data_IF_603904479375
#
_entry.id   IF_603904479375
#
_cell.length_a   1.000
_cell.length_b   1.000
_cell.length_c   1.000
_cell.angle_alpha   90.00
_cell.angle_beta   90.00
_cell.angle_gamma   90.00
#
_symmetry.space_group_name_H-M   'P 1'
#
loop_
_entity.id
_entity.type
_entity.pdbx_description
1 polymer ?
#
# COMPACT_ATOMS: atom_id res chain seq x y z
N UNK A 1 -10.57 6.48 -13.50
CA UNK A 1 -9.23 7.50 -13.92
C UNK A 1 -9.67 8.70 -13.45
N UNK A 2 -10.40 9.67 -14.10
CA UNK A 2 -10.70 11.18 -13.89
C UNK A 2 -11.47 11.30 -12.53
N UNK A 3 -12.75 10.41 -12.56
CA UNK A 3 -13.63 10.53 -11.58
C UNK A 3 -12.24 10.14 -9.95
N UNK A 4 -11.71 9.38 -10.06
CA UNK A 4 -10.42 9.70 -8.41
C UNK A 4 -9.82 10.47 -8.54
N UNK A 5 -9.26 11.04 -9.54
CA UNK A 5 -8.80 12.27 -9.33
C UNK A 5 -9.53 13.67 -9.12
N UNK A 6 -10.66 13.54 -9.82
CA UNK A 6 -11.32 14.38 -9.17
C UNK A 6 -11.98 14.50 -7.60
N UNK A 7 -12.18 13.63 -7.34
CA UNK A 7 -12.21 13.00 -5.78
C UNK A 7 -11.40 13.00 -4.75
N UNK A 8 -9.87 13.04 -5.21
CA UNK A 8 -8.87 13.33 -4.45
C UNK A 8 -8.63 14.72 -4.85
N UNK A 9 -8.32 15.07 -5.86
CA UNK A 9 -6.88 16.36 -6.22
C UNK A 9 -8.54 17.38 -5.82
N UNK A 10 -9.56 17.57 -6.39
CA UNK A 10 -11.01 18.71 -6.59
C UNK A 10 -12.07 18.47 -5.59
N UNK A 11 -12.22 17.64 -4.51
CA UNK A 11 -13.42 17.49 -3.85
C UNK A 11 -13.09 19.00 -3.28
N UNK A 12 -14.67 19.94 -3.39
CA UNK A 12 -14.62 20.96 -2.60
C UNK A 12 -14.50 20.79 -1.20
N UNK A 13 -13.91 21.75 -0.43
CA UNK A 13 -13.94 21.99 1.18
C UNK A 13 -15.57 21.77 1.14
N UNK A 14 -15.50 20.96 2.06
CA UNK A 14 -16.82 20.57 3.35
C UNK A 14 -17.99 21.44 3.30
N UNK A 15 -17.81 22.55 3.23
CA UNK A 15 -18.98 23.52 3.33
C UNK A 15 -19.22 24.53 1.78
N UNK A 16 -18.42 23.64 1.18
CA UNK A 16 -19.23 23.56 -0.48
C UNK A 16 -19.83 22.78 -1.00
N UNK A 17 -20.22 21.50 -0.67
CA UNK A 17 -20.61 20.24 -0.78
C UNK A 17 -22.21 19.93 -0.75
N UNK A 18 -23.27 19.69 -1.95
CA UNK A 18 -24.95 19.49 -1.11
C UNK A 18 -24.49 17.82 -0.59
N UNK A 19 -24.52 17.49 1.14
CA UNK A 19 -25.18 16.49 1.81
C UNK A 19 -25.20 15.01 0.54
N UNK A 20 -24.22 14.97 -0.42
CA UNK A 20 -24.22 13.62 -0.72
C UNK A 20 -22.69 13.38 -1.27
N UNK A 21 -21.63 13.79 -1.06
CA UNK A 21 -20.07 13.55 -1.14
C UNK A 21 -20.02 12.30 -0.43
N UNK A 22 -19.80 10.72 -1.45
CA UNK A 22 -19.15 9.28 -1.36
C UNK A 22 -18.07 9.35 -0.33
N UNK A 23 -17.39 10.31 -0.43
CA UNK A 23 -16.18 10.30 0.70
C UNK A 23 -16.13 11.41 1.75
N UNK A 24 -15.75 11.52 2.96
CA UNK A 24 -15.38 12.50 3.65
C UNK A 24 -13.67 13.05 3.57
N UNK A 25 -13.68 14.44 3.46
CA UNK A 25 -12.67 15.18 3.11
C UNK A 25 -12.18 16.99 2.39
N UNK A 26 -11.42 17.61 3.03
CA UNK A 26 -10.89 18.80 2.82
C UNK A 26 -9.94 18.19 1.34
N UNK A 27 -10.17 19.18 0.46
CA UNK A 27 -9.13 19.18 -0.58
C UNK A 27 -7.56 19.04 -0.50
N UNK A 28 -6.90 18.20 -1.24
CA UNK A 28 -5.06 18.31 -1.39
C UNK A 28 -4.60 19.30 -0.94
N UNK A 29 -4.96 20.41 -1.55
CA UNK A 29 -4.59 22.05 -0.66
C UNK A 29 -4.72 22.37 0.39
N UNK A 30 -5.82 21.60 1.50
CA UNK A 30 -6.26 21.96 2.86
C UNK A 30 -5.96 20.57 3.29
N UNK A 31 -5.15 19.90 3.27
CA UNK A 31 -4.72 18.93 4.33
C UNK A 31 -4.21 19.64 5.60
N UNK A 32 -5.23 19.49 6.55
CA UNK A 32 -5.39 19.69 8.25
C UNK A 32 -3.92 19.37 8.69
N UNK A 33 -3.22 19.85 9.28
CA UNK A 33 -1.51 19.33 9.69
C UNK A 33 -1.63 18.59 10.76
N UNK A 34 -2.72 18.10 11.55
CA UNK A 34 -2.82 16.51 12.19
C UNK A 34 -2.72 15.72 11.30
N UNK A 35 -3.14 16.16 10.13
CA UNK A 35 -3.34 14.47 8.94
C UNK A 35 -1.91 14.45 8.41
N UNK A 36 -0.98 15.73 8.55
CA UNK A 36 0.80 15.53 7.73
C UNK A 36 1.44 15.07 8.95
N UNK A 37 0.73 15.11 10.61
CA UNK A 37 1.38 14.58 11.34
C UNK A 37 1.41 13.38 11.80
N UNK A 38 0.06 12.34 11.36
CA UNK A 38 0.20 11.43 11.55
C UNK A 38 0.54 10.50 10.23
N UNK A 39 0.94 11.08 9.12
CA UNK A 39 1.43 10.98 7.73
C UNK A 39 2.67 10.74 8.25
N UNK A 40 3.81 11.48 9.24
CA UNK A 40 5.27 11.99 8.68
C UNK A 40 5.20 10.87 10.01
N UNK A 41 4.76 10.75 11.39
CA UNK A 41 4.87 9.67 12.14
C UNK A 41 4.86 8.06 11.71
N UNK A 42 3.82 7.82 11.14
CA UNK A 42 3.71 6.45 10.56
C UNK A 42 5.23 6.39 9.71
N UNK A 43 4.94 7.40 8.50
CA UNK A 43 6.54 7.32 7.54
C UNK A 43 7.84 7.22 8.04
N UNK A 44 7.98 7.67 9.50
CA UNK A 44 8.93 6.99 10.19
C UNK A 44 9.63 6.22 10.91
N UNK A 45 8.28 5.60 10.81
CA UNK A 45 8.25 3.36 11.39
C UNK A 45 8.31 2.89 10.44
N UNK A 46 8.28 3.26 9.03
CA UNK A 46 8.54 2.36 7.60
C UNK A 46 9.38 1.07 7.99
N UNK A 47 8.52 -0.23 8.07
CA UNK A 47 8.71 -1.26 7.92
C UNK A 47 9.54 -1.77 9.80
N UNK A 48 8.56 -0.98 10.59
CA UNK A 48 9.00 -1.01 11.85
C UNK A 48 10.52 -1.11 12.18
N UNK A 49 11.18 -0.45 11.23
CA UNK A 49 13.00 -0.70 11.18
C UNK A 49 13.07 0.74 12.51
N UNK A 50 12.59 1.56 12.69
CA UNK A 50 13.01 2.19 13.98
C UNK A 50 12.53 1.94 15.34
N UNK A 51 11.61 1.51 15.20
CA UNK A 51 10.80 0.92 16.72
C UNK A 51 11.58 -0.39 16.70
N UNK A 52 11.78 -1.38 16.20
CA UNK A 52 13.01 -2.20 16.00
C UNK A 52 13.89 -1.88 16.52
N UNK A 53 14.91 -1.14 16.26
CA UNK A 53 16.13 -0.11 16.51
C UNK A 53 16.18 -0.16 17.88
N UNK A 54 15.13 0.60 18.42
CA UNK A 54 15.08 1.62 19.81
C UNK A 54 14.88 0.30 20.47
N UNK A 55 14.31 -0.73 20.12
CA UNK A 55 14.00 -1.73 21.21
C UNK A 55 15.33 -2.76 21.53
N UNK A 56 15.95 -2.84 20.51
CA UNK A 56 17.57 -3.33 20.49
C UNK A 56 18.70 -2.48 21.02
N UNK A 57 17.66 -1.52 21.85
CA UNK A 57 18.81 0.00 22.33
C UNK A 57 19.57 0.78 21.21
N UNK A 58 19.56 0.46 19.75
CA UNK A 58 20.02 1.75 19.01
C UNK A 58 19.54 2.67 19.04
N UNK A 59 19.22 3.79 19.24
CA UNK A 59 19.15 4.83 19.81
C UNK A 59 19.30 5.96 18.97
N UNK A 60 19.66 5.98 17.66
CA UNK A 60 20.29 6.90 16.61
C UNK A 60 18.76 8.19 16.80
N UNK A 61 17.69 7.82 16.56
CA UNK A 61 16.45 8.36 16.61
C UNK A 61 15.42 7.73 17.78
N UNK A 62 14.30 8.51 18.28
CA UNK A 62 13.60 7.71 18.79
C UNK A 62 12.40 7.81 17.59
N UNK A 63 11.88 6.39 17.67
CA UNK A 63 10.91 6.13 17.32
C UNK A 63 9.13 6.93 17.76
N UNK A 64 8.65 7.63 16.84
CA UNK A 64 7.23 8.15 17.41
C UNK A 64 6.62 7.19 18.27
N UNK A 65 5.48 7.97 19.12
CA UNK A 65 4.52 7.17 19.75
C UNK A 65 3.44 6.85 19.50
N UNK A 66 3.38 6.31 17.94
CA UNK A 66 2.35 5.77 17.13
C UNK A 66 1.49 4.51 17.35
N UNK A 67 -0.02 4.88 17.65
CA UNK A 67 -1.01 3.77 18.19
C UNK A 67 -0.71 2.32 17.57
N UNK A 68 -0.59 1.15 18.43
CA UNK A 68 0.09 0.15 17.38
C UNK A 68 -0.90 -0.60 16.48
N UNK A 69 -2.34 -0.08 16.75
CA UNK A 69 -3.22 -0.68 15.55
C UNK A 69 -3.18 0.30 14.50
N UNK A 70 -2.65 1.98 14.13
CA UNK A 70 -2.53 2.36 13.05
C UNK A 70 -1.00 1.75 12.50
N UNK A 71 -0.06 1.70 13.06
CA UNK A 71 1.18 1.42 12.41
C UNK A 71 1.11 0.28 12.23
N UNK A 72 0.79 -0.77 13.13
CA UNK A 72 0.52 -1.91 11.88
C UNK A 72 0.04 -2.19 10.70
N UNK A 73 -1.57 -1.36 10.73
CA UNK A 73 -1.98 -1.70 9.88
C UNK A 73 -1.23 -0.58 8.51
N UNK A 74 -0.55 0.55 8.45
CA UNK A 74 -0.13 1.20 7.98
C UNK A 74 1.00 0.36 7.13
N UNK A 75 1.71 -0.58 7.83
CA UNK A 75 2.91 -1.35 7.46
C UNK A 75 2.54 -2.41 6.57
N UNK A 76 1.46 -2.80 7.17
CA UNK A 76 0.62 -3.92 6.19
C UNK A 76 0.13 -3.11 4.82
N UNK A 77 -0.04 -2.22 4.91
CA UNK A 77 -0.12 -1.60 3.47
C UNK A 77 1.19 -1.52 2.68
N UNK A 78 2.50 -1.20 3.23
CA UNK A 78 3.40 -0.63 2.41
C UNK A 78 3.91 -1.99 2.31
N UNK A 79 3.75 -3.11 3.09
CA UNK A 79 4.31 -4.19 2.63
C UNK A 79 3.92 -5.18 1.89
N UNK A 80 1.74 -4.99 1.54
CA UNK A 80 1.45 -5.03 0.35
C UNK A 80 1.86 -4.10 -1.08
N UNK A 81 2.19 -3.18 -1.26
CA UNK A 81 2.96 -2.26 -2.04
C UNK A 81 4.35 -2.51 -2.54
N UNK A 82 5.00 -3.03 -2.01
CA UNK A 82 6.66 -3.34 -1.65
C UNK A 82 6.29 -4.93 -2.90
N UNK A 83 5.39 -5.94 -2.67
CA UNK A 83 5.19 -7.24 -3.11
C UNK A 83 4.43 -6.59 -4.21
N UNK A 84 3.61 -5.53 -4.94
CA UNK A 84 3.20 -5.55 -6.46
C UNK A 84 4.68 -5.30 -7.26
N UNK A 85 5.66 -4.85 -7.07
CA UNK A 85 7.05 -4.40 -7.84
C UNK A 85 7.35 -5.60 -8.46
N UNK A 86 7.52 -7.04 -8.35
CA UNK A 86 7.96 -7.89 -9.11
C UNK A 86 6.75 -7.92 -9.66
N UNK A 87 5.78 -7.67 -10.30
CA UNK A 87 4.39 -8.21 -10.86
C UNK A 87 4.57 -7.40 -12.23
N UNK A 88 4.86 -5.81 -11.33
CA UNK A 88 4.49 -4.51 -12.23
C UNK A 88 5.85 -4.60 -13.38
N UNK A 89 6.76 -5.29 -12.77
CA UNK A 89 8.08 -5.44 -14.28
C UNK A 89 7.99 -6.60 -14.98
N UNK A 90 7.66 -7.73 -14.29
CA UNK A 90 7.06 -9.01 -15.34
C UNK A 90 6.06 -8.28 -16.05
N UNK A 91 5.08 -7.84 -16.00
CA UNK A 91 3.92 -6.95 -16.69
C UNK A 91 4.32 -6.39 -17.71
N UNK A 92 5.51 -5.41 -16.98
CA UNK A 92 5.92 -4.35 -18.08
C UNK A 92 6.71 -4.96 -19.46
N UNK A 93 7.51 -5.99 -18.86
CA UNK A 93 8.49 -6.70 -19.92
C UNK A 93 7.27 -7.67 -21.13
N UNK A 94 6.16 -8.38 -20.07
CA UNK A 94 5.41 -8.96 -21.00
C UNK A 94 4.81 -7.94 -22.01
N UNK A 95 4.30 -7.26 -21.61
CA UNK A 95 3.90 -5.96 -22.48
C UNK A 95 4.58 -5.14 -23.81
N UNK A 96 5.70 -5.19 -23.09
CA UNK A 96 7.14 -4.86 -23.71
C UNK A 96 6.18 -3.04 -23.85
N UNK A 97 6.31 -2.62 -23.00
CA UNK A 97 6.35 -0.85 -22.43
C UNK A 97 7.35 -0.36 -22.16
N UNK A 98 7.26 1.06 -22.47
CA UNK A 98 9.09 1.65 -22.46
C UNK A 98 9.48 2.40 -20.98
N UNK A 99 7.97 2.46 -20.44
CA UNK A 99 8.00 3.29 -19.02
C UNK A 99 8.77 2.15 -18.01
N UNK A 100 9.61 2.75 -17.14
CA UNK A 100 10.71 2.22 -16.53
C UNK A 100 9.54 1.70 -14.88
N UNK A 101 9.43 0.90 -14.79
CA UNK A 101 8.73 0.35 -13.54
C UNK A 101 9.26 1.10 -12.24
N UNK A 102 10.84 0.91 -11.90
CA UNK A 102 11.00 1.48 -10.55
C UNK A 102 10.75 2.68 -10.17
N UNK A 103 11.28 3.83 -11.07
CA UNK A 103 10.67 5.17 -10.52
C UNK A 103 9.18 5.12 -10.01
N UNK A 104 8.39 4.80 -11.18
CA UNK A 104 7.00 4.79 -10.91
C UNK A 104 6.57 3.94 -9.53
N UNK A 105 6.95 2.96 -9.37
CA UNK A 105 7.07 2.14 -8.34
C UNK A 105 7.63 2.69 -6.90
N UNK A 106 8.35 3.19 -6.81
CA UNK A 106 9.14 3.67 -5.61
C UNK A 106 8.34 5.15 -5.36
N UNK A 107 7.75 5.93 -6.48
CA UNK A 107 6.69 6.98 -6.38
C UNK A 107 5.52 6.45 -5.70
N UNK A 108 5.13 5.41 -6.10
CA UNK A 108 4.04 4.77 -5.84
C UNK A 108 3.46 4.35 -4.00
N UNK A 109 5.07 3.37 -3.65
CA UNK A 109 5.35 3.68 -2.37
C UNK A 109 4.82 4.55 -1.19
N UNK A 110 4.58 5.98 -2.16
CA UNK A 110 4.10 6.73 -1.02
C UNK A 110 2.62 7.52 -1.50
N UNK A 111 2.75 7.50 -2.48
CA UNK A 111 0.94 8.06 -3.31
C UNK A 111 0.90 6.73 -4.16
N UNK A 112 0.21 5.62 -4.14
CA UNK A 112 0.30 4.40 -4.41
C UNK A 112 -0.86 4.68 -5.59
N UNK A 113 -2.05 5.27 -5.24
CA UNK A 113 -3.02 5.19 -6.53
C UNK A 113 -2.89 6.49 -7.30
N UNK A 114 -2.41 7.37 -6.56
CA UNK A 114 -1.86 8.81 -7.51
C UNK A 114 -0.77 8.11 -8.72
N UNK A 115 -0.22 7.36 -8.60
CA UNK A 115 0.47 7.48 -9.31
C UNK A 115 0.09 5.60 -10.35
N UNK A 116 -0.13 4.70 -9.45
CA UNK A 116 -0.51 3.43 -10.50
C UNK A 116 -1.66 3.24 -11.21
N UNK A 117 -2.32 4.17 -11.38
CA UNK A 117 -3.57 4.37 -12.20
C UNK A 117 -3.23 4.94 -13.68
N UNK A 118 -2.42 6.35 -13.52
CA UNK A 118 -1.83 6.73 -14.51
C UNK A 118 -0.92 5.53 -15.34
N UNK A 119 -0.11 5.27 -14.52
CA UNK A 119 1.25 4.21 -15.14
C UNK A 119 0.05 2.79 -15.69
N UNK A 120 -0.64 2.68 -15.23
CA UNK A 120 -1.44 1.27 -16.02
C UNK A 120 -2.09 1.84 -16.96
N UNK A 121 -2.07 3.28 -17.50
CA UNK A 121 -2.69 3.68 -18.37
C UNK A 121 -1.95 4.07 -19.47
N UNK A 122 -0.87 4.71 -18.86
CA UNK A 122 0.30 4.77 -20.04
C UNK A 122 0.77 3.14 -20.77
N UNK A 123 0.92 2.28 -19.92
CA UNK A 123 1.54 1.42 -19.73
C UNK A 123 0.81 0.76 -20.83
N UNK A 124 -0.81 0.62 -20.95
CA UNK A 124 -1.56 0.23 -22.05
C UNK A 124 -1.13 0.59 -23.23
N UNK A 125 -1.52 2.64 -23.10
CA UNK A 125 -0.45 3.18 -24.29
C UNK A 125 0.78 2.52 -25.07
N UNK A 126 1.82 2.09 -24.38
CA UNK A 126 3.10 1.68 -24.55
C UNK A 126 3.17 0.52 -25.20
N UNK A 127 2.22 -0.18 -25.08
CA UNK A 127 2.52 -1.63 -25.50
C UNK A 127 3.14 -2.09 -26.69
N UNK A 128 4.06 -2.47 -26.73
CA UNK A 128 5.05 -2.84 -27.74
C UNK A 128 5.69 -1.88 -27.91
N UNK A 129 6.03 -0.67 -27.72
CA UNK A 129 6.87 0.42 -28.04
C UNK A 129 8.45 0.09 -27.44
N UNK A 130 8.48 -0.90 -26.23
CA UNK A 130 10.20 -0.95 -26.05
C UNK A 130 10.78 -1.83 -27.16
N UNK A 131 12.11 -1.52 -27.14
CA UNK A 131 12.74 -2.41 -28.01
C UNK A 131 13.65 -3.07 -27.36
N UNK A 132 13.96 -4.39 -28.48
CA UNK A 132 14.45 -5.78 -27.73
C UNK A 132 15.58 -5.96 -26.40
N UNK A 133 16.21 -4.26 -26.75
CA UNK A 133 17.49 -4.40 -25.79
C UNK A 133 16.88 -3.70 -24.32
N UNK A 134 15.95 -2.75 -24.45
CA UNK A 134 15.29 -2.17 -23.36
C UNK A 134 15.10 -3.36 -22.26
N UNK A 135 16.31 -3.06 -21.51
CA UNK A 135 16.29 -3.33 -20.08
C UNK A 135 15.99 -2.77 -18.66
N UNK A 136 15.47 -2.41 -19.01
CA UNK A 136 14.62 -1.04 -18.33
C UNK A 136 13.44 -1.06 -17.33
N UNK A 137 12.75 -3.22 -17.64
CA UNK A 137 11.88 -3.30 -17.21
C UNK A 137 12.73 -4.97 -16.70
N UNK A 138 13.46 -5.57 -16.58
CA UNK A 138 14.16 -6.61 -16.49
C UNK A 138 13.30 -7.22 -15.20
N UNK A 139 12.94 -8.48 -15.20
CA UNK A 139 12.38 -9.04 -13.88
C UNK A 139 13.19 -9.21 -13.34
N UNK A 140 12.77 -8.98 -11.65
CA UNK A 140 13.48 -9.49 -10.75
C UNK A 140 14.30 -10.76 -11.06
N UNK A 141 15.82 -11.71 -10.30
CA UNK A 141 16.14 -12.90 -10.46
C UNK A 141 15.04 -13.47 -9.48
N UNK A 142 15.13 -14.70 -9.65
CA UNK A 142 13.94 -15.91 -8.90
C UNK A 142 14.24 -15.43 -7.12
N UNK A 143 15.83 -15.26 -6.78
CA UNK A 143 16.28 -15.19 -5.56
C UNK A 143 15.81 -14.20 -5.17
N UNK A 144 15.60 -12.92 -5.69
CA UNK A 144 15.32 -11.71 -5.58
C UNK A 144 13.64 -11.80 -5.33
N UNK A 145 12.81 -12.25 -5.97
CA UNK A 145 11.44 -12.23 -5.77
C UNK A 145 11.11 -12.84 -4.35
N UNK A 146 11.91 -14.58 -4.38
CA UNK A 146 11.85 -14.94 -2.80
C UNK A 146 12.37 -13.94 -1.63
N UNK A 147 13.38 -13.12 -1.81
CA UNK A 147 13.62 -12.19 -0.85
C UNK A 147 12.22 -11.04 -0.72
N UNK A 148 11.43 -10.61 -1.75
CA UNK A 148 10.46 -9.77 -1.68
C UNK A 148 9.21 -10.47 -0.98
N UNK A 149 8.53 -11.91 -1.52
CA UNK A 149 8.04 -12.59 -0.73
C UNK A 149 8.00 -13.15 0.84
N UNK A 150 9.61 -13.29 1.33
CA UNK A 150 9.88 -14.04 2.75
C UNK A 150 9.99 -12.32 3.28
N UNK A 151 10.05 -11.39 2.39
CA UNK A 151 10.05 -9.95 3.19
C UNK A 151 8.61 -9.26 3.81
N UNK A 152 7.89 -9.38 2.69
CA UNK A 152 6.41 -9.03 2.94
C UNK A 152 6.06 -10.04 3.84
N UNK A 153 6.11 -11.18 3.96
CA UNK A 153 5.20 -12.89 4.90
C UNK A 153 5.99 -12.01 6.28
N UNK A 154 7.57 -11.03 6.20
CA UNK A 154 7.86 -11.31 7.66
C UNK A 154 7.29 -9.54 8.35
N UNK A 155 7.06 -8.66 7.03
CA UNK A 155 6.62 -7.31 7.86
C UNK A 155 5.01 -7.49 8.12
N UNK A 156 4.61 -8.52 7.06
CA UNK A 156 2.80 -8.76 7.80
C UNK A 156 2.79 -9.63 8.75
N UNK A 157 3.43 -10.49 8.66
CA UNK A 157 3.36 -11.26 10.51
C UNK A 157 3.85 -10.15 11.33
N UNK A 158 4.49 -9.42 11.14
CA UNK A 158 5.03 -8.29 12.11
C UNK A 158 3.76 -7.73 12.33
N UNK A 159 3.28 -6.91 11.35
CA UNK A 159 2.10 -5.92 11.76
C UNK A 159 0.56 -6.75 12.03
N UNK A 160 0.68 -8.06 11.93
CA UNK A 160 -0.64 -8.75 12.96
C UNK A 160 -0.47 -8.45 13.99
N UNK A 161 1.44 -9.03 14.45
CA UNK A 161 1.49 -9.24 15.95
C UNK A 161 1.59 -7.63 16.83
N UNK A 162 1.84 -6.59 15.54
CA UNK A 162 1.84 -5.25 16.39
C UNK A 162 0.78 -4.76 16.86
N UNK A 163 -0.34 -4.93 15.86
CA UNK A 163 -1.54 -4.41 15.48
C UNK A 163 -2.34 -5.47 16.81
N UNK A 164 -2.22 -6.72 17.36
CA UNK A 164 -2.61 -6.87 18.36
C UNK A 164 -1.88 -7.44 19.72
N UNK A 165 -0.68 -7.08 19.56
CA UNK A 165 0.49 -7.05 21.16
C UNK A 165 1.14 -5.73 21.36
N UNK A 166 1.69 -5.05 20.41
CA UNK A 166 2.94 -4.28 20.59
C UNK A 166 2.42 -3.26 21.25
N UNK A 167 3.03 -2.85 22.08
CA UNK A 167 2.84 -1.78 23.20
C UNK A 167 1.92 -1.54 23.85
N UNK A 168 1.77 -2.59 24.95
CA UNK A 168 0.10 -2.47 25.58
C UNK A 168 -0.14 -1.11 26.44
N UNK A 169 0.94 -0.61 26.84
CA UNK A 169 0.79 0.88 27.47
C UNK A 169 0.47 1.72 26.49
N UNK A 170 0.66 1.56 24.96
CA UNK A 170 -0.34 2.69 24.37
C UNK A 170 -1.64 1.95 23.81
N UNK A 171 -1.48 0.81 23.43
CA UNK A 171 -2.57 -0.20 22.85
C UNK A 171 -3.33 -0.73 23.61
N UNK A 172 -3.21 -0.49 24.84
CA UNK A 172 -4.71 -1.10 25.93
C UNK A 172 -4.53 -2.37 25.61
N UNK A 173 -5.89 -3.25 25.77
CA UNK A 173 -6.36 -4.39 25.76
C UNK A 173 -7.30 -4.83 24.55
N UNK A 174 -7.55 -5.87 23.80
CA UNK A 174 -7.68 -6.29 22.64
C UNK A 174 -8.98 -5.05 22.45
N UNK A 175 -9.64 -5.27 23.39
CA UNK A 175 -11.10 -4.56 23.22
C UNK A 175 -10.69 -3.03 22.92
N UNK A 176 -9.80 -2.42 23.39
CA UNK A 176 -9.12 -1.18 23.28
C UNK A 176 -9.22 -0.99 22.01
N UNK A 177 -8.00 -1.53 21.68
CA UNK A 177 -7.71 -1.74 19.98
C UNK A 177 -8.75 -1.76 18.80
N UNK A 178 -9.82 -2.90 19.06
CA UNK A 178 -10.88 -2.84 18.73
C UNK A 178 -11.50 -1.46 18.33
N UNK A 179 -11.93 -0.96 19.42
CA UNK A 179 -13.00 0.41 19.73
C UNK A 179 -12.08 1.36 18.76
N UNK A 180 -10.81 1.81 19.18
CA UNK A 180 -9.85 2.42 18.53
C UNK A 180 -10.00 2.32 16.81
N UNK A 181 -9.67 0.76 16.25
CA UNK A 181 -9.87 0.73 15.13
C UNK A 181 -11.05 1.03 14.27
N UNK A 182 -12.27 0.88 15.12
CA UNK A 182 -13.73 1.16 15.15
C UNK A 182 -13.70 2.92 14.74
N UNK A 183 -13.05 3.26 15.67
CA UNK A 183 -12.81 5.14 15.18
C UNK A 183 -11.98 5.38 14.41
N UNK A 184 -10.94 5.10 13.51
CA UNK A 184 -10.43 5.35 12.61
C UNK A 184 -11.10 5.06 11.33
N UNK A 185 -12.09 3.74 10.87
CA UNK A 185 -12.91 3.57 9.88
C UNK A 185 -14.02 4.11 10.40
N UNK A 186 -14.67 4.65 11.03
CA UNK A 186 -15.76 5.34 11.29
C UNK A 186 -15.97 6.52 9.99
N UNK A 187 -17.12 6.16 9.25
CA UNK A 187 -17.54 7.08 8.19
C UNK A 187 -18.29 7.98 8.84
N UNK A 188 -18.40 8.92 9.83
CA UNK A 188 -18.68 10.34 10.60
C UNK A 188 -18.77 11.40 9.61
N UNK A 189 -20.03 11.83 9.10
CA UNK A 189 -20.54 13.00 8.23
C UNK A 189 -20.15 14.50 9.36
N UNK A 190 -19.60 13.98 10.62
CA UNK A 190 -19.26 15.11 11.28
C UNK A 190 -17.48 15.57 11.47
N UNK A 191 -16.78 14.45 10.72
CA UNK A 191 -15.09 14.55 10.83
C UNK A 191 -14.75 13.36 11.31
N UNK A 192 -15.73 12.68 12.09
CA UNK A 192 -14.73 11.31 12.53
C UNK A 192 -14.32 10.28 11.68
N UNK A 193 -13.21 9.62 11.76
CA UNK A 193 -12.60 9.01 11.09
C UNK A 193 -11.18 9.35 10.18
N UNK A 194 -9.99 8.34 10.53
CA UNK A 194 -8.93 8.74 10.31
C UNK A 194 -8.71 9.02 8.34
N UNK A 195 -8.20 10.09 8.07
CA UNK A 195 -8.27 9.88 6.47
C UNK A 195 -7.29 9.27 5.94
N UNK A 196 -6.11 9.28 6.70
CA UNK A 196 -5.18 8.18 6.57
C UNK A 196 -5.35 6.97 6.08
N UNK A 197 -6.07 6.65 7.42
CA UNK A 197 -6.23 5.36 7.36
C UNK A 197 -7.39 4.88 6.14
N UNK A 198 -8.24 5.29 5.85
CA UNK A 198 -8.94 5.41 4.64
C UNK A 198 -8.69 5.22 3.44
N UNK A 199 -7.36 6.40 3.41
CA UNK A 199 -6.63 6.70 2.21
C UNK A 199 -6.21 4.73 2.16
N UNK A 200 -5.62 4.49 2.91
CA UNK A 200 -4.80 3.07 2.82
C UNK A 200 -6.12 1.56 2.92
N UNK A 201 -7.16 1.95 3.28
CA UNK A 201 -8.03 0.96 3.03
C UNK A 201 -8.38 0.66 1.21
N UNK A 202 -8.23 2.25 0.68
CA UNK A 202 -8.88 2.02 -0.40
C UNK A 202 -7.72 1.95 -1.63
N UNK A 203 -6.55 2.20 -1.14
CA UNK A 203 -5.47 1.58 -1.76
C UNK A 203 -5.00 -0.05 -1.62
N UNK A 204 -5.44 -0.57 -0.33
CA UNK A 204 -5.36 -2.22 -0.29
C UNK A 204 -6.18 -2.63 -0.95
N UNK A 205 -7.48 -2.33 -0.61
CA UNK A 205 -8.32 -2.96 -1.99
C UNK A 205 -7.80 -2.62 -3.15
N UNK A 206 -7.74 -1.60 -3.80
CA UNK A 206 -7.23 -1.27 -5.04
C UNK A 206 -5.88 -2.40 -5.38
N UNK A 207 -4.42 -2.32 -4.44
CA UNK A 207 -3.56 -3.39 -4.58
C UNK A 207 -4.25 -5.11 -4.74
N UNK A 208 -5.64 -5.10 -3.73
CA UNK A 208 -5.91 -6.63 -4.21
C UNK A 208 -6.54 -6.79 -5.86
N UNK A 209 -7.48 -5.61 -6.37
CA UNK A 209 -7.42 -5.80 -7.36
C UNK A 209 -6.72 -5.86 -8.41
N UNK A 210 -5.57 -5.33 -7.89
CA UNK A 210 -4.33 -5.22 -9.64
C UNK A 210 -3.29 -6.63 -8.70
N UNK A 211 -3.29 -7.15 -7.59
CA UNK A 211 -3.06 -8.67 -7.49
C UNK A 211 -3.71 -9.46 -8.27
N UNK A 212 -4.99 -9.80 -8.21
CA UNK A 212 -5.99 -10.34 -9.31
C UNK A 212 -5.70 -10.26 -10.81
N UNK A 213 -6.06 -9.16 -10.84
CA UNK A 213 -5.31 -8.78 -12.43
C UNK A 213 -4.46 -9.11 -12.93
N UNK A 214 -3.31 -8.48 -12.48
CA UNK A 214 -2.00 -8.67 -12.81
C UNK A 214 -1.61 -10.28 -12.63
N UNK A 215 -1.61 -11.23 -11.62
CA UNK A 215 -1.61 -12.39 -11.74
C UNK A 215 -2.10 -13.16 -12.75
N UNK A 216 -3.30 -12.36 -12.82
CA UNK A 216 -4.44 -13.48 -13.71
C UNK A 216 -3.65 -13.22 -15.20
N UNK A 217 -3.21 -12.08 -15.76
CA UNK A 217 -2.19 -11.75 -16.43
C UNK A 217 -1.08 -13.02 -17.09
N UNK A 218 -0.38 -13.11 -15.32
CA UNK A 218 0.77 -14.07 -15.98
C UNK A 218 0.74 -15.20 -15.40
N UNK A 219 -0.25 -15.88 -15.68
CA UNK A 219 -0.91 -17.23 -15.27
C UNK A 219 0.14 -18.19 -16.04
N UNK A 220 0.35 -18.24 -17.19
CA UNK A 220 0.62 -18.59 -17.96
C UNK A 220 3.02 -18.91 -17.28
N UNK A 221 2.94 -17.84 -16.96
CA UNK A 221 4.68 -17.66 -16.31
C UNK A 221 4.80 -18.64 -15.23
N UNK A 222 3.88 -19.43 -14.45
CA UNK A 222 4.04 -20.12 -13.17
C UNK A 222 3.04 -21.28 -13.45
N UNK A 223 3.66 -22.57 -12.90
CA UNK A 223 3.14 -24.27 -13.39
C UNK A 223 1.51 -23.97 -12.44
N UNK A 224 0.78 -24.92 -13.47
CA UNK A 224 -0.37 -24.47 -13.59
C UNK A 224 -2.03 -24.60 -13.17
N UNK A 225 -1.23 -25.03 -11.11
CA UNK A 225 -2.61 -25.56 -10.68
C UNK A 225 -2.35 -25.09 -9.05
N UNK A 226 -1.44 -24.48 -8.58
CA UNK A 226 -1.80 -23.60 -7.58
C UNK A 226 -1.18 -22.23 -7.61
N UNK A 227 -0.89 -21.56 -8.77
CA UNK A 227 -0.95 -20.29 -8.86
C UNK A 227 -2.54 -19.28 -9.36
N UNK A 228 -3.59 -20.30 -9.60
CA UNK A 228 -4.77 -19.68 -9.90
C UNK A 228 -5.65 -19.00 -8.86
N UNK A 229 -5.64 -19.76 -7.92
CA UNK A 229 -6.25 -19.14 -6.09
C UNK A 229 -5.52 -18.46 -5.91
N UNK A 230 -4.46 -18.57 -5.75
CA UNK A 230 -3.43 -17.52 -5.03
C UNK A 230 -3.95 -15.99 -5.20
N UNK A 231 -3.99 -15.92 -6.35
CA UNK A 231 -4.29 -14.17 -6.45
C UNK A 231 -5.64 -14.30 -6.02
N UNK A 232 -6.28 -15.11 -5.27
CA UNK A 232 -7.68 -14.73 -5.04
C UNK A 232 -7.20 -14.65 -3.06
N UNK A 233 -6.46 -14.30 -3.03
CA UNK A 233 -5.91 -14.69 -1.82
C UNK A 233 -5.18 -13.30 -1.60
N UNK A 234 -5.37 -12.11 -0.44
CA UNK A 234 -5.22 -10.69 -0.58
C UNK A 234 -3.79 -10.94 0.06
N UNK A 235 -2.80 -10.10 -0.87
CA UNK A 235 -1.23 -10.38 0.19
C UNK A 235 -0.68 -11.33 0.39
N UNK A 236 -1.26 -12.40 1.37
CA UNK A 236 -0.16 -13.73 1.31
C UNK A 236 -0.78 -14.54 0.09
N UNK A 237 -1.74 -14.45 -0.73
CA UNK A 237 -1.52 -15.45 -2.16
C UNK A 237 -0.09 -14.90 -2.93
N UNK A 238 -0.15 -13.19 -2.83
CA UNK A 238 0.96 -12.71 -4.10
C UNK A 238 2.43 -12.91 -3.55
N UNK A 239 2.48 -12.97 -1.71
CA UNK A 239 3.62 -13.18 -1.08
C UNK A 239 4.16 -14.83 -1.02
N UNK A 240 3.18 -15.86 -1.21
CA UNK A 240 3.46 -16.94 -1.40
C UNK A 240 3.57 -17.13 -3.06
N UNK A 241 2.79 -16.29 -3.99
CA UNK A 241 3.57 -16.65 -5.53
C UNK A 241 4.75 -16.67 -5.86
N UNK A 242 5.15 -15.64 -5.14
CA UNK A 242 6.50 -14.90 -5.31
C UNK A 242 7.89 -16.15 -4.77
N UNK A 243 7.18 -17.21 -4.00
CA UNK A 243 7.96 -18.41 -3.59
C UNK A 243 8.32 -19.38 -4.31
#
# INVERSE_FOLDING_TARGET
GAAYWYILLLSPPFSMMPSAALLPGEPMWAVAPDTLSEVVAESTDFFFVLPLLNNLGINFMQAPDVHPVSLGFFNACEAYALLLLPLLLRQAKKRGTSTNVIPVWSAAMFLTNAILLPYFAVAKSEEGTASSDDGSNAPLSPAAERAFGIGGLAVGALSVYWTLAANPELGGSLADRVSYWSSLVALDPSGGGSRVTIAFLVDAALFYAWQVWLMGELADEKPEKQTSVLRFVPFAGLALWLL
#
